data_IF_220312501914
#
_entry.id   IF_220312501914
#
_cell.length_a   1.000
_cell.length_b   1.000
_cell.length_c   1.000
_cell.angle_alpha   90.00
_cell.angle_beta   90.00
_cell.angle_gamma   90.00
#
_symmetry.space_group_name_H-M   'P 1'
#
loop_
_entity.id
_entity.type
_entity.pdbx_description
1 polymer ?
#
# COMPACT_ATOMS: atom_id res chain seq x y z
N UNK A 1 -26.05 -14.11 -2.62
CA UNK A 1 -25.71 -13.57 -4.10
C UNK A 1 -24.14 -14.30 -4.28
N UNK A 2 -23.77 -14.57 -5.41
CA UNK A 2 -22.13 -14.73 -5.39
C UNK A 2 -21.01 -14.23 -5.35
N UNK A 3 -20.21 -14.77 -4.37
CA UNK A 3 -18.78 -14.32 -4.56
C UNK A 3 -17.99 -14.36 -5.59
N UNK A 4 -18.38 -14.16 -6.53
CA UNK A 4 -17.76 -14.30 -7.94
C UNK A 4 -16.72 -13.25 -7.67
N UNK A 5 -15.58 -13.43 -7.99
CA UNK A 5 -14.08 -12.43 -8.08
C UNK A 5 -14.39 -11.76 -9.20
N UNK A 6 -14.15 -11.09 -10.38
CA UNK A 6 -14.05 -10.30 -11.45
C UNK A 6 -13.05 -10.89 -12.25
N UNK A 7 -13.22 -11.56 -13.24
CA UNK A 7 -12.65 -11.63 -14.64
C UNK A 7 -10.99 -10.86 -13.95
N UNK A 8 -9.65 -11.40 -14.48
CA UNK A 8 -8.62 -10.27 -14.48
C UNK A 8 -8.74 -9.47 -15.70
N UNK A 9 -8.18 -8.28 -15.30
CA UNK A 9 -8.33 -7.28 -16.21
C UNK A 9 -7.57 -7.54 -17.33
N UNK A 10 -7.99 -7.15 -18.51
CA UNK A 10 -7.04 -7.30 -20.13
C UNK A 10 -6.24 -6.40 -19.82
N UNK A 11 -4.83 -7.31 -20.16
CA UNK A 11 -3.60 -6.20 -20.19
C UNK A 11 -3.83 -4.50 -20.73
N UNK A 12 -3.71 -3.54 -20.30
CA UNK A 12 -3.59 -2.14 -20.71
C UNK A 12 -2.55 -1.72 -19.45
N UNK A 13 -1.11 -0.97 -20.53
CA UNK A 13 -0.59 0.13 -19.65
C UNK A 13 -1.30 1.10 -18.74
N UNK A 14 -1.43 0.83 -17.19
CA UNK A 14 -1.91 1.59 -16.88
C UNK A 14 -1.32 2.75 -16.73
N UNK A 15 -1.10 3.70 -17.24
CA UNK A 15 -0.30 5.68 -16.74
C UNK A 15 -0.85 5.81 -15.50
N UNK A 16 -0.52 5.21 -14.53
CA UNK A 16 -0.65 6.02 -12.90
C UNK A 16 0.12 6.81 -13.08
N UNK A 17 -0.50 8.15 -13.13
CA UNK A 17 0.57 8.78 -13.05
C UNK A 17 0.12 9.27 -11.64
N UNK A 18 1.67 9.14 -10.80
CA UNK A 18 2.08 9.53 -9.67
C UNK A 18 1.74 9.28 -8.68
N UNK A 19 1.79 7.89 -8.83
CA UNK A 19 2.23 6.40 -8.05
C UNK A 19 3.62 6.48 -7.87
N UNK A 20 4.29 6.04 -6.19
CA UNK A 20 5.53 5.43 -5.94
C UNK A 20 5.35 4.05 -6.63
N UNK A 21 5.88 4.31 -7.20
CA UNK A 21 6.18 2.53 -8.19
C UNK A 21 7.39 1.77 -7.44
N UNK A 22 6.90 0.32 -6.66
CA UNK A 22 8.40 -0.32 -6.56
C UNK A 22 8.48 -1.17 -6.73
N UNK A 23 9.62 -1.32 -7.72
CA UNK A 23 9.80 -2.42 -8.14
C UNK A 23 10.34 -3.47 -7.65
N UNK A 24 9.19 -4.41 -7.62
CA UNK A 24 10.18 -5.63 -6.83
C UNK A 24 11.00 -6.70 -7.30
N UNK A 25 12.04 -7.22 -6.24
CA UNK A 25 12.79 -7.99 -7.21
C UNK A 25 12.42 -9.43 -6.81
N UNK A 26 12.08 -10.49 -7.34
CA UNK A 26 11.70 -11.81 -7.19
C UNK A 26 12.67 -12.88 -6.54
N UNK A 27 12.86 -13.30 -5.71
CA UNK A 27 14.13 -14.02 -4.87
C UNK A 27 13.34 -15.70 -5.57
N UNK A 28 14.27 -16.44 -6.10
CA UNK A 28 13.69 -18.03 -6.69
C UNK A 28 13.44 -18.82 -5.32
N UNK A 29 12.62 -19.39 -5.62
CA UNK A 29 12.21 -20.52 -4.57
C UNK A 29 12.87 -21.07 -4.29
N UNK A 30 13.50 -21.08 -2.80
CA UNK A 30 14.15 -21.98 -1.97
C UNK A 30 13.15 -22.62 -1.04
N UNK A 31 13.23 -23.81 -1.02
CA UNK A 31 12.37 -25.03 -0.29
C UNK A 31 13.09 -24.56 1.32
N UNK A 32 11.69 -23.58 2.17
CA UNK A 32 11.90 -22.92 3.12
C UNK A 32 11.62 -23.69 4.24
N UNK A 33 12.85 -23.39 4.89
CA UNK A 33 13.44 -23.89 6.18
C UNK A 33 12.58 -23.37 6.99
N UNK A 34 11.93 -24.10 8.26
CA UNK A 34 10.55 -23.74 8.90
C UNK A 34 11.00 -22.25 9.52
N UNK A 35 12.20 -21.61 9.65
CA UNK A 35 12.39 -20.56 10.80
C UNK A 35 11.98 -19.46 9.46
N UNK A 36 12.63 -19.64 8.57
CA UNK A 36 12.33 -18.11 7.81
C UNK A 36 10.65 -18.02 7.04
N UNK A 37 9.80 -19.29 7.51
CA UNK A 37 8.60 -18.95 6.85
C UNK A 37 8.10 -18.26 7.92
N UNK A 38 8.63 -18.44 9.41
CA UNK A 38 7.67 -17.53 10.83
C UNK A 38 8.58 -16.23 10.46
N UNK A 39 9.36 -15.89 9.94
CA UNK A 39 10.05 -14.54 10.69
C UNK A 39 9.14 -13.80 10.52
N UNK A 40 9.02 -12.97 11.23
CA UNK A 40 8.20 -11.09 11.18
C UNK A 40 8.98 -10.19 10.39
N UNK A 41 8.85 -10.20 8.92
CA UNK A 41 10.01 -8.72 8.46
C UNK A 41 10.21 -7.67 9.56
N UNK A 42 11.51 -7.13 9.46
CA UNK A 42 12.04 -6.51 10.50
C UNK A 42 11.09 -4.97 10.51
N UNK A 43 10.45 -4.29 9.22
CA UNK A 43 10.29 -3.60 9.04
C UNK A 43 9.02 -3.13 9.90
N UNK A 44 9.13 -1.82 10.42
CA UNK A 44 8.67 -1.20 11.83
C UNK A 44 7.81 0.14 11.46
N UNK A 45 6.56 0.28 11.59
CA UNK A 45 5.56 1.24 11.43
C UNK A 45 5.27 1.84 13.01
N UNK A 46 5.73 3.42 13.32
CA UNK A 46 5.58 3.80 15.01
C UNK A 46 3.53 3.32 15.17
N UNK A 47 3.65 3.20 16.16
CA UNK A 47 2.01 2.78 16.67
C UNK A 47 1.79 3.84 17.45
N UNK A 48 0.55 3.91 17.90
CA UNK A 48 0.14 4.84 18.83
C UNK A 48 -0.33 3.75 20.47
N UNK A 49 0.38 2.58 20.50
CA UNK A 49 0.10 1.85 21.60
C UNK A 49 -0.50 0.81 21.19
N UNK A 50 -0.89 0.94 20.08
CA UNK A 50 -2.21 0.01 19.63
C UNK A 50 -1.44 -1.21 18.31
N UNK A 51 -0.42 -0.90 18.56
CA UNK A 51 0.51 -1.51 17.27
C UNK A 51 0.28 -3.23 17.61
N UNK A 52 0.54 -4.04 17.05
CA UNK A 52 0.73 -5.95 17.09
C UNK A 52 1.98 -6.27 17.43
N UNK A 53 3.49 -5.42 17.96
CA UNK A 53 4.52 -5.72 18.68
C UNK A 53 4.06 -5.87 19.46
N UNK A 54 4.89 -6.72 20.63
CA UNK A 54 4.55 -7.42 22.00
C UNK A 54 4.52 -5.81 23.13
N UNK A 55 5.18 -4.95 22.96
CA UNK A 55 4.89 -3.57 23.79
C UNK A 55 3.91 -2.50 22.89
N UNK A 56 3.06 -3.18 22.40
CA UNK A 56 2.32 -2.40 21.67
C UNK A 56 2.52 -1.25 20.52
N UNK A 57 4.02 -0.85 20.51
CA UNK A 57 4.75 0.53 19.75
C UNK A 57 4.82 0.80 18.29
N UNK A 58 4.40 -0.61 17.94
CA UNK A 58 4.77 -0.83 16.53
C UNK A 58 3.80 -1.80 15.86
N UNK A 59 3.89 -1.49 14.78
CA UNK A 59 2.56 -2.33 13.54
C UNK A 59 4.20 -3.22 12.90
N UNK A 60 4.04 -4.54 12.69
CA UNK A 60 5.04 -5.27 12.19
C UNK A 60 3.88 -6.06 10.89
N UNK A 61 4.49 -6.62 9.90
CA UNK A 61 4.38 -6.77 8.80
C UNK A 61 4.10 -8.41 9.10
N UNK A 62 3.08 -8.79 8.67
CA UNK A 62 3.08 -10.57 8.55
C UNK A 62 3.99 -11.51 8.02
N UNK A 63 4.19 -12.76 9.18
CA UNK A 63 5.31 -12.98 8.15
C UNK A 63 4.59 -14.59 7.01
N UNK A 64 5.80 -14.74 6.13
CA UNK A 64 5.21 -15.73 5.17
C UNK A 64 4.07 -17.23 5.87
N UNK A 65 4.39 -17.21 6.44
CA UNK A 65 3.62 -18.64 7.77
C UNK A 65 1.81 -17.75 7.96
N UNK A 66 2.07 -16.72 8.52
CA UNK A 66 0.38 -15.66 8.80
C UNK A 66 0.36 -15.62 7.72
N UNK A 67 0.43 -15.13 6.49
CA UNK A 67 -0.68 -14.88 5.11
C UNK A 67 -0.30 -15.75 4.69
N UNK A 68 0.16 -17.40 4.44
CA UNK A 68 -0.19 -18.65 4.15
C UNK A 68 -1.22 -18.94 4.72
N UNK A 69 -1.53 -18.78 6.13
CA UNK A 69 -2.22 -19.66 6.65
C UNK A 69 -3.64 -18.75 6.92
N UNK A 70 -3.60 -17.62 6.69
CA UNK A 70 -4.72 -16.25 5.98
C UNK A 70 -5.64 -16.85 4.93
N UNK A 71 -4.35 -17.11 4.01
CA UNK A 71 -5.14 -17.85 2.41
C UNK A 71 -5.60 -18.88 2.66
N UNK A 72 -4.78 -19.43 3.51
CA UNK A 72 -5.53 -20.83 3.27
C UNK A 72 -6.83 -21.63 4.70
N UNK A 73 -7.32 -20.21 5.49
CA UNK A 73 -8.73 -20.04 5.99
C UNK A 73 -9.45 -20.00 5.27
N UNK A 74 -9.08 -18.66 4.02
CA UNK A 74 -9.88 -18.14 3.23
C UNK A 74 -10.62 -18.70 1.93
N UNK A 75 -9.64 -19.87 1.91
CA UNK A 75 -9.81 -20.69 0.53
C UNK A 75 -8.76 -19.62 -0.35
N UNK A 76 -8.46 -19.01 -0.56
CA UNK A 76 -7.36 -18.47 -1.02
C UNK A 76 -6.51 -19.29 -1.87
N UNK A 77 -6.30 -20.46 -2.19
CA UNK A 77 -5.57 -21.06 -3.38
C UNK A 77 -3.77 -20.50 -3.39
N UNK A 78 -3.26 -19.96 -2.42
CA UNK A 78 -1.96 -19.97 -2.33
C UNK A 78 -1.13 -20.88 -1.97
N UNK A 79 0.05 -21.43 -2.40
CA UNK A 79 0.77 -22.50 -2.24
C UNK A 79 1.85 -22.08 -1.49
N UNK A 80 2.48 -22.67 -0.51
CA UNK A 80 3.45 -22.69 -0.01
C UNK A 80 4.91 -22.22 -0.28
N UNK A 81 5.12 -22.62 -1.25
CA UNK A 81 6.32 -21.74 -1.66
C UNK A 81 6.13 -20.47 -2.42
N UNK A 82 5.14 -20.47 -2.85
CA UNK A 82 4.58 -18.34 -3.15
C UNK A 82 4.29 -17.33 -1.96
N UNK A 83 4.05 -18.07 -0.76
CA UNK A 83 4.37 -17.65 0.90
C UNK A 83 5.75 -16.46 0.80
N UNK A 84 6.31 -16.75 0.48
CA UNK A 84 7.70 -15.90 0.43
C UNK A 84 7.74 -14.88 0.07
N UNK A 85 7.19 -15.26 -1.23
CA UNK A 85 7.13 -14.03 -2.30
C UNK A 85 5.95 -12.70 -1.87
N UNK A 86 4.83 -13.89 -2.05
CA UNK A 86 3.93 -12.78 -1.27
C UNK A 86 3.77 -11.89 0.15
N UNK A 87 4.59 -12.73 0.87
CA UNK A 87 5.55 -11.86 2.29
C UNK A 87 6.11 -10.35 1.74
N UNK A 88 7.31 -10.96 0.71
CA UNK A 88 8.03 -9.53 0.64
C UNK A 88 7.31 -8.42 -0.62
N UNK A 89 5.86 -8.77 -0.90
CA UNK A 89 4.93 -7.98 -1.46
C UNK A 89 4.43 -7.05 -0.60
N UNK A 90 3.91 -7.65 0.97
CA UNK A 90 3.68 -7.38 1.69
C UNK A 90 4.10 -5.98 2.67
N UNK A 91 5.44 -6.42 2.17
CA UNK A 91 6.31 -5.56 3.10
C UNK A 91 6.48 -4.41 2.08
N UNK A 92 6.91 -4.38 0.81
CA UNK A 92 6.97 -3.73 -0.15
C UNK A 92 6.14 -2.56 -0.40
N UNK A 93 4.71 -3.03 -0.38
CA UNK A 93 3.22 -2.02 -0.67
C UNK A 93 3.06 -1.65 1.15
N UNK A 94 3.30 -1.80 1.74
CA UNK A 94 3.66 -1.91 3.05
C UNK A 94 4.55 -0.40 3.82
N UNK A 95 5.79 -0.59 3.48
CA UNK A 95 6.72 0.66 3.58
C UNK A 95 6.37 1.43 2.40
N UNK A 96 6.00 1.28 1.11
CA UNK A 96 5.77 2.25 0.35
C UNK A 96 4.41 3.23 0.61
N UNK A 97 3.42 2.36 1.00
CA UNK A 97 2.58 2.90 1.87
C UNK A 97 2.96 4.43 3.11
N UNK A 98 3.46 3.63 3.97
CA UNK A 98 4.35 4.42 4.77
C UNK A 98 4.94 5.85 4.50
N UNK A 99 6.14 5.47 3.13
CA UNK A 99 6.83 6.36 2.86
C UNK A 99 6.01 7.51 2.04
N UNK A 100 4.93 7.34 1.29
CA UNK A 100 3.88 8.23 0.36
C UNK A 100 3.38 8.85 1.89
N UNK A 101 3.06 8.70 2.77
CA UNK A 101 2.35 9.46 3.58
C UNK A 101 3.05 10.07 4.50
N UNK A 102 4.54 9.71 4.93
CA UNK A 102 5.46 10.09 4.92
C UNK A 102 6.19 11.59 4.72
N UNK A 103 5.97 11.47 3.36
CA UNK A 103 6.41 12.57 2.88
C UNK A 103 5.27 13.56 2.40
N UNK A 104 3.94 13.50 3.07
CA UNK A 104 3.15 14.63 3.05
C UNK A 104 3.26 15.56 4.86
N UNK A 105 3.45 14.27 5.35
CA UNK A 105 4.15 14.65 7.05
C UNK A 105 5.22 15.46 7.04
N UNK A 106 6.23 15.21 6.03
CA UNK A 106 7.30 16.06 5.88
C UNK A 106 6.91 17.60 5.78
N UNK A 107 6.04 17.88 5.21
CA UNK A 107 5.23 19.10 4.61
C UNK A 107 5.28 19.81 6.55
N UNK A 108 4.97 19.03 7.55
CA UNK A 108 4.67 19.18 8.85
C UNK A 108 5.33 19.15 9.88
N UNK A 109 6.85 18.80 9.48
CA UNK A 109 7.93 18.36 10.34
C UNK A 109 8.25 18.71 11.21
N UNK A 110 8.18 20.68 10.94
CA UNK A 110 8.49 21.60 12.12
C UNK A 110 7.42 21.50 13.38
N UNK A 111 6.21 21.17 12.85
CA UNK A 111 5.66 21.18 14.15
C UNK A 111 5.73 19.63 14.42
N UNK A 112 5.72 18.64 13.84
CA UNK A 112 5.46 17.25 14.36
C UNK A 112 6.77 16.43 14.10
N UNK A 113 7.86 16.31 15.02
CA UNK A 113 8.68 15.81 14.34
C UNK A 113 8.47 13.73 14.24
N UNK A 114 7.79 14.11 14.77
CA UNK A 114 7.46 12.05 14.96
C UNK A 114 6.16 11.74 14.54
N UNK A 115 5.86 11.07 13.91
CA UNK A 115 4.04 10.70 13.26
C UNK A 115 3.97 9.01 13.72
N UNK A 116 2.84 9.10 14.06
CA UNK A 116 2.73 7.24 14.65
C UNK A 116 1.45 6.79 13.69
N UNK A 117 1.41 5.77 13.42
CA UNK A 117 -0.06 4.94 13.05
C UNK A 117 -1.10 4.63 14.09
N UNK A 118 -2.12 5.79 14.13
CA UNK A 118 -2.99 5.14 14.72
C UNK A 118 -4.04 3.88 14.63
N UNK A 119 -4.60 3.80 13.47
CA UNK A 119 -5.33 2.76 12.79
C UNK A 119 -5.26 2.76 11.36
N UNK A 120 -5.74 1.46 10.55
CA UNK A 120 -6.32 1.26 9.64
C UNK A 120 -7.31 0.25 9.15
N UNK A 121 -8.17 0.83 8.04
CA UNK A 121 -9.05 -0.57 7.84
C UNK A 121 -9.34 -0.50 6.21
N UNK A 122 -9.50 -1.50 5.65
CA UNK A 122 -9.80 -2.08 3.82
C UNK A 122 -11.24 -1.33 4.34
N UNK A 123 -11.48 -1.22 3.10
CA UNK A 123 -12.82 -0.13 1.86
C UNK A 123 -12.52 -0.59 0.74
N UNK A 124 -12.76 -1.75 0.72
CA UNK A 124 -12.75 -2.97 -0.40
C UNK A 124 -14.50 -2.44 -1.37
N UNK A 125 -14.08 -2.27 -2.72
CA UNK A 125 -15.01 -1.69 -3.53
C UNK A 125 -15.74 -0.97 -3.28
N UNK A 126 -15.14 0.40 -2.31
CA UNK A 126 -15.39 1.74 -2.33
C UNK A 126 -14.56 2.32 -2.92
N UNK A 127 -14.47 2.67 -4.56
CA UNK A 127 -13.61 3.96 -4.99
C UNK A 127 -14.17 5.04 -4.70
N UNK A 128 -13.01 5.35 -4.80
CA UNK A 128 -12.98 7.45 -4.81
C UNK A 128 -13.14 7.93 -5.83
N UNK A 129 -13.70 9.14 -5.80
CA UNK A 129 -14.30 10.07 -7.01
C UNK A 129 -12.66 10.14 -7.61
N UNK A 130 -11.40 10.03 -7.48
CA UNK A 130 -10.27 10.05 -8.34
C UNK A 130 -10.75 8.62 -9.25
N UNK A 131 -10.83 7.85 -8.06
CA UNK A 131 -10.47 6.53 -9.31
C UNK A 131 -11.44 5.91 -10.07
N UNK A 132 -12.98 6.94 -9.28
CA UNK A 132 -14.01 6.69 -11.04
C UNK A 132 -13.63 8.01 -12.59
N UNK A 133 -13.40 8.55 -11.99
CA UNK A 133 -12.72 9.43 -13.04
C UNK A 133 -11.46 8.94 -13.84
N UNK A 134 -10.23 8.50 -13.32
CA UNK A 134 -9.08 8.14 -14.15
C UNK A 134 -9.65 6.34 -14.55
N UNK A 135 -10.21 5.54 -14.36
CA UNK A 135 -11.47 4.36 -14.37
C UNK A 135 -12.02 5.00 -16.18
N UNK A 136 -12.98 6.32 -15.74
CA UNK A 136 -13.63 6.51 -17.54
C UNK A 136 -12.68 7.33 -18.08
N UNK A 137 -11.34 7.19 -17.74
CA UNK A 137 -10.25 7.43 -18.68
C UNK A 137 -9.86 6.52 -19.61
N UNK A 138 -10.36 5.18 -19.04
CA UNK A 138 -9.52 4.05 -19.42
C UNK A 138 -8.96 3.20 -19.08
N UNK A 139 -8.47 3.72 -17.60
CA UNK A 139 -7.53 3.22 -16.65
C UNK A 139 -8.14 2.24 -15.86
N UNK A 140 -7.52 1.05 -15.18
CA UNK A 140 -8.28 0.03 -13.71
C UNK A 140 -8.10 1.16 -12.57
N UNK A 141 -9.59 0.13 -12.51
CA UNK A 141 -9.87 0.28 -10.71
C UNK A 141 -8.74 0.08 -10.23
N UNK A 142 -8.34 0.36 -8.90
CA UNK A 142 -7.83 0.08 -7.79
C UNK A 142 -8.13 -1.19 -7.83
N UNK A 143 -7.36 -2.50 -7.22
CA UNK A 143 -7.28 -3.57 -6.55
C UNK A 143 -8.00 -4.12 -5.29
N UNK A 144 -7.32 -2.55 -4.61
CA UNK A 144 -7.12 -2.71 -3.05
C UNK A 144 -7.17 -1.23 -3.04
N UNK A 145 -8.08 -0.88 -1.84
CA UNK A 145 -8.14 0.88 -1.33
C UNK A 145 -8.81 0.35 0.54
N UNK A 146 -7.72 1.39 1.32
CA UNK A 146 -7.11 1.65 2.71
C UNK A 146 -7.46 2.90 2.87
N UNK A 147 -8.15 2.64 4.33
CA UNK A 147 -7.52 4.39 4.69
C UNK A 147 -6.85 3.91 6.17
N UNK A 148 -6.22 4.90 6.31
CA UNK A 148 -5.21 4.92 7.30
C UNK A 148 -5.08 6.06 8.56
N UNK A 149 -5.13 6.12 9.11
CA UNK A 149 -5.05 7.45 10.31
C UNK A 149 -3.95 7.59 10.98
N UNK A 150 -3.15 8.85 11.11
CA UNK A 150 -1.83 8.68 11.24
C UNK A 150 -2.00 10.21 12.46
N UNK A 151 -1.54 9.89 13.55
CA UNK A 151 -1.50 10.76 15.00
C UNK A 151 -0.56 11.08 14.68
N UNK A 152 -0.71 12.88 14.42
CA UNK A 152 0.57 14.00 14.55
C UNK A 152 0.38 14.74 15.63
N UNK A 153 1.31 14.00 16.13
CA UNK A 153 1.36 14.80 18.00
C UNK A 153 -0.08 14.84 18.64
N UNK A 154 -0.85 14.21 18.58
CA UNK A 154 -2.53 13.96 19.22
C UNK A 154 -3.34 14.39 18.22
N UNK A 155 -2.76 14.81 16.88
CA UNK A 155 -4.35 14.97 15.87
C UNK A 155 -4.12 13.96 14.93
N UNK A 156 -5.33 13.29 14.91
CA UNK A 156 -5.61 12.32 13.94
C UNK A 156 -5.45 13.26 12.14
N UNK A 157 -4.71 12.47 11.82
CA UNK A 157 -4.81 12.95 10.00
C UNK A 157 -5.04 11.35 9.18
N UNK A 158 -6.56 11.78 8.49
CA UNK A 158 -6.61 10.46 7.72
C UNK A 158 -5.89 10.40 6.08
N UNK A 159 -5.72 9.38 5.75
CA UNK A 159 -5.12 9.38 4.72
C UNK A 159 -6.02 8.31 3.94
N UNK A 160 -6.68 8.75 2.29
CA UNK A 160 -6.84 7.60 1.53
C UNK A 160 -5.70 6.90 0.55
N UNK A 161 -5.76 5.35 0.66
CA UNK A 161 -4.78 4.93 -0.60
C UNK A 161 -5.44 4.30 -1.61
N UNK A 162 -4.94 4.28 -2.77
CA UNK A 162 -5.51 2.95 -3.53
C UNK A 162 -4.93 2.53 -4.17
N UNK A 163 -4.57 1.19 -4.15
CA UNK A 163 -3.53 0.53 -4.62
C UNK A 163 -3.71 -0.09 -6.30
N UNK A 164 -3.01 0.07 -7.28
CA UNK A 164 -3.10 -0.59 -8.21
C UNK A 164 -1.64 -1.58 -8.89
N UNK A 165 -2.06 -1.99 -9.85
CA UNK A 165 -0.96 -3.13 -10.25
C UNK A 165 -1.11 -2.89 -12.06
N UNK A 166 -0.09 -2.97 -12.48
CA UNK A 166 0.48 -2.97 -13.86
C UNK A 166 1.32 -4.23 -14.04
N UNK A 167 0.89 -5.13 -15.38
CA UNK A 167 2.12 -5.74 -16.17
C UNK A 167 3.20 -5.18 -16.18
N UNK A 168 4.31 -5.56 -15.53
CA UNK A 168 5.46 -4.91 -16.35
C UNK A 168 5.74 -5.06 -17.88
N UNK A 169 6.38 -4.34 -18.98
CA UNK A 169 6.64 -4.30 -19.83
C UNK A 169 5.93 -4.79 -21.14
N UNK A 170 4.41 -5.13 -20.86
CA UNK A 170 3.27 -6.09 -21.45
C UNK A 170 3.80 -7.62 -21.56
N UNK A 171 4.38 -7.84 -20.24
CA UNK A 171 4.15 -9.43 -19.39
C UNK A 171 3.15 -9.79 -19.36
N UNK A 172 3.26 -11.07 -20.04
CA UNK A 172 1.45 -12.08 -19.81
C UNK A 172 1.78 -12.95 -18.35
N UNK A 173 3.16 -12.46 -18.08
CA UNK A 173 2.98 -13.80 -16.60
C UNK A 173 2.74 -12.71 -15.31
N UNK A 174 1.37 -13.52 -14.61
CA UNK A 174 1.47 -13.32 -13.54
C UNK A 174 2.35 -12.54 -12.34
N UNK A 175 3.41 -13.44 -12.95
CA UNK A 175 4.49 -12.96 -11.93
C UNK A 175 5.57 -11.57 -12.23
N UNK A 176 5.18 -10.98 -13.13
CA UNK A 176 5.57 -9.98 -13.43
C UNK A 176 4.91 -8.55 -13.26
N UNK A 177 4.46 -8.38 -11.79
CA UNK A 177 3.59 -7.53 -11.48
C UNK A 177 4.22 -6.11 -10.64
N UNK A 178 4.01 -4.83 -11.27
CA UNK A 178 4.48 -3.67 -10.96
C UNK A 178 3.23 -2.69 -9.91
N UNK A 179 3.74 -2.75 -9.14
CA UNK A 179 2.19 -1.86 -7.86
C UNK A 179 3.14 -0.13 -7.85
N UNK A 180 1.92 0.38 -7.79
CA UNK A 180 1.37 1.26 -7.54
C UNK A 180 0.56 2.08 -6.34
N UNK A 181 1.42 3.16 -5.64
CA UNK A 181 0.86 3.38 -4.58
C UNK A 181 0.28 4.99 -4.63
N UNK A 182 -1.12 5.22 -4.51
CA UNK A 182 -1.35 6.64 -4.37
C UNK A 182 -2.15 6.75 -3.15
N UNK A 183 -0.94 7.17 -1.93
CA UNK A 183 -1.35 7.78 -1.06
C UNK A 183 -1.53 9.19 -0.90
N UNK A 184 -2.53 9.70 -0.08
CA UNK A 184 -3.12 11.17 -0.34
C UNK A 184 -3.87 11.32 1.06
N UNK A 185 -3.78 12.58 2.09
CA UNK A 185 -4.48 12.96 2.89
C UNK A 185 -6.48 12.97 2.62
N UNK A 186 -6.70 12.86 3.11
CA UNK A 186 -8.33 13.04 2.94
C UNK A 186 -8.90 14.04 2.12
N UNK A 187 -9.60 14.08 1.59
CA UNK A 187 -10.04 15.72 0.96
C UNK A 187 -10.98 16.61 1.45
N UNK A 188 -10.24 17.19 2.85
CA UNK A 188 -10.98 18.06 4.26
C UNK A 188 -10.16 19.14 3.27
N UNK A 189 -10.65 20.60 4.35
CA UNK A 189 -9.90 21.69 3.92
C UNK A 189 -8.24 21.42 4.02
N UNK A 190 -7.98 20.93 4.93
CA UNK A 190 -6.20 20.49 5.24
C UNK A 190 -5.53 19.98 4.70
N UNK A 191 -6.29 18.91 3.94
CA UNK A 191 -6.14 17.80 3.39
C UNK A 191 -5.68 18.01 2.15
N UNK A 192 -6.50 19.06 1.13
CA UNK A 192 -6.43 19.69 0.53
C UNK A 192 -5.44 20.84 -0.08
N UNK A 193 -5.41 21.15 0.98
CA UNK A 193 -3.81 22.21 0.90
C UNK A 193 -2.92 21.36 1.28
N UNK A 194 -2.41 20.56 1.62
CA UNK A 194 -1.45 19.65 1.84
C UNK A 194 -1.54 18.73 0.33
N UNK A 195 -2.31 18.86 0.41
CA UNK A 195 -2.50 17.95 -1.90
C UNK A 195 -1.92 19.11 -2.42
N UNK A 196 -2.37 20.20 -2.26
CA UNK A 196 -1.94 21.10 -3.22
C UNK A 196 -0.31 21.80 -3.23
N UNK A 197 -0.04 21.39 -1.85
CA UNK A 197 1.63 22.02 -1.51
C UNK A 197 2.33 21.37 -2.02
N UNK A 198 1.89 19.74 -1.80
CA UNK A 198 2.95 19.10 -2.20
C UNK A 198 2.92 18.95 -3.65
N UNK A 199 1.82 18.75 -4.67
CA UNK A 199 1.99 18.86 -6.20
C UNK A 199 2.85 20.01 -6.80
N UNK A 200 2.48 21.45 -5.63
CA UNK A 200 3.27 22.58 -6.45
C UNK A 200 4.97 22.34 -5.43
N UNK A 201 5.09 21.51 -4.71
CA UNK A 201 6.64 21.42 -4.75
C UNK A 201 7.72 20.56 -5.55
N UNK A 202 6.68 19.72 -6.00
CA UNK A 202 7.12 18.30 -7.47
C UNK A 202 7.27 19.29 -8.19
N UNK A 203 6.09 19.89 -8.89
CA UNK A 203 5.74 20.79 -10.23
C UNK A 203 7.62 21.67 -10.62
N UNK A 204 7.69 22.22 -8.76
CA UNK A 204 9.08 23.03 -8.87
C UNK A 204 10.36 22.42 -8.89
N UNK A 205 9.70 21.39 -8.36
CA UNK A 205 11.03 20.26 -8.45
C UNK A 205 11.38 19.89 -9.73
N UNK A 206 10.59 19.89 -10.91
CA UNK A 206 10.56 19.54 -11.93
C UNK A 206 10.12 17.95 -12.13
N UNK A 207 9.68 17.18 -11.22
CA UNK A 207 9.45 16.02 -11.20
C UNK A 207 7.36 15.78 -11.23
N UNK A 208 7.03 14.86 -11.57
CA UNK A 208 5.47 14.39 -11.49
C UNK A 208 5.16 15.25 -10.28
N UNK A 209 4.15 15.84 -10.53
CA UNK A 209 3.12 16.72 -9.62
C UNK A 209 1.81 16.07 -9.27
N UNK A 210 1.13 14.94 -9.37
CA UNK A 210 0.54 14.19 -9.04
C UNK A 210 1.36 13.06 -8.77
#
# INVERSE_FOLDING_TARGET
MSDTEPPNSKERPIQTFGSHAYPIEQKDGHTVLDEEFEEVPIEHIPSTGRGNSSDGKTWLNPSAGQLYRSCHRKNKGLEVDDAPAMSSTHVAITEGTWNAILEYENLHKSSCPEVKLARFWGMFEQHTIKARLIHSLGNDYPFDRHDWVVDRCGKEVRYIIDYYSTQKNGSTDDDDLEFFIDARPAPNFFGLVDRAHLAFNKWRAGESWW
#
